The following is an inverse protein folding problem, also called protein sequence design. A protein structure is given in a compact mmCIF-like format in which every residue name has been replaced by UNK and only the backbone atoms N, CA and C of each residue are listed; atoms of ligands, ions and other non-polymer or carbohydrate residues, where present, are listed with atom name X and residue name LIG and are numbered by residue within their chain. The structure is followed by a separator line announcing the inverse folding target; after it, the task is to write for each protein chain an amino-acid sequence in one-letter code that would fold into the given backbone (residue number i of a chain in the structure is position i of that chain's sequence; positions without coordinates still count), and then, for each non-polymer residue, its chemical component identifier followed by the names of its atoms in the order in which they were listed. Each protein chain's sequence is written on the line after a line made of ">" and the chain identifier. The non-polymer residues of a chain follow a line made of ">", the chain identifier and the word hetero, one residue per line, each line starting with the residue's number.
data_IF_288252849671
#
_entry.id   IF_288252849671
#
_cell.length_a   1.000
_cell.length_b   1.000
_cell.length_c   1.000
_cell.angle_alpha   90.00
_cell.angle_beta   90.00
_cell.angle_gamma   90.00
#
_symmetry.space_group_name_H-M   'P 1'
#
loop_
_entity.id
_entity.type
_entity.pdbx_description
1 polymer ?
#
# COMPACT_ATOMS: atom_id res chain seq x y z
N UNK A 1 21.52 -8.87 16.67
CA UNK A 1 21.93 -7.85 15.86
C UNK A 1 20.83 -7.65 14.52
N UNK A 2 19.90 -6.25 14.94
CA UNK A 2 18.93 -6.17 14.44
C UNK A 2 18.90 -5.65 12.89
N UNK A 3 18.47 -6.50 11.95
CA UNK A 3 19.08 -5.96 10.56
C UNK A 3 18.10 -4.59 10.53
N UNK A 4 18.62 -3.34 9.80
CA UNK A 4 17.89 -2.42 9.06
C UNK A 4 16.99 -2.32 8.31
N UNK A 5 16.45 -3.58 8.02
CA UNK A 5 15.27 -3.73 6.52
C UNK A 5 13.86 -3.74 6.86
N UNK A 6 13.71 -4.20 8.44
CA UNK A 6 12.40 -4.32 9.05
C UNK A 6 12.06 -2.83 9.26
N UNK A 7 12.79 -1.97 9.21
CA UNK A 7 12.44 -0.33 9.88
C UNK A 7 11.96 0.32 8.72
N UNK A 8 12.33 -0.19 7.76
CA UNK A 8 12.01 0.83 6.27
C UNK A 8 10.44 0.10 5.66
N UNK A 9 10.46 -0.77 5.84
CA UNK A 9 8.93 -1.84 5.04
C UNK A 9 7.80 -1.67 6.64
N UNK A 10 7.97 -1.25 7.43
CA UNK A 10 6.97 -0.56 8.44
C UNK A 10 6.98 0.81 7.89
N UNK A 11 7.87 1.86 8.05
CA UNK A 11 7.51 3.34 7.57
C UNK A 11 6.98 3.37 6.49
N UNK A 12 7.25 2.56 5.22
CA UNK A 12 6.47 1.91 4.03
C UNK A 12 5.14 1.78 4.38
N UNK A 13 5.24 1.23 4.67
CA UNK A 13 3.28 0.59 5.57
C UNK A 13 2.75 1.79 6.28
N UNK A 14 3.21 2.74 6.94
CA UNK A 14 2.12 3.69 7.83
C UNK A 14 1.63 5.08 6.82
N UNK A 15 3.58 4.97 5.79
CA UNK A 15 3.18 6.16 5.26
C UNK A 15 2.18 6.01 4.09
N UNK A 16 2.41 4.38 3.74
CA UNK A 16 1.10 4.02 1.99
C UNK A 16 -0.27 4.25 2.80
N UNK A 17 -0.25 4.04 4.25
CA UNK A 17 -1.50 3.51 4.84
C UNK A 17 -2.60 5.33 5.16
N UNK A 18 -1.02 6.49 5.59
CA UNK A 18 -1.82 7.68 5.34
C UNK A 18 -2.36 7.99 4.03
N UNK A 19 -1.35 7.61 3.08
CA UNK A 19 -1.56 8.59 1.84
C UNK A 19 -2.97 7.96 1.10
N UNK A 20 -3.11 6.40 1.87
CA UNK A 20 -4.43 5.99 1.08
C UNK A 20 -5.44 6.80 1.53
N UNK A 21 -5.58 7.25 2.85
CA UNK A 21 -6.59 7.89 3.91
C UNK A 21 -6.75 9.12 2.91
N UNK A 22 -5.87 9.67 2.78
CA UNK A 22 -6.03 10.96 2.07
C UNK A 22 -6.31 10.99 0.66
N UNK A 23 -6.09 9.92 0.02
CA UNK A 23 -6.41 10.27 -1.21
C UNK A 23 -7.95 9.36 -1.34
N UNK A 24 -8.72 8.76 -0.91
CA UNK A 24 -10.28 8.28 -0.21
C UNK A 24 -10.74 9.83 -0.12
N UNK A 25 -10.38 10.36 1.08
CA UNK A 25 -10.82 12.05 1.33
C UNK A 25 -11.01 12.59 0.34
N UNK A 26 -9.82 12.91 -0.35
CA UNK A 26 -9.33 14.14 -1.65
C UNK A 26 -10.69 13.43 -2.28
N UNK A 27 -10.97 11.81 -3.03
CA UNK A 27 -11.84 11.43 -3.88
C UNK A 27 -13.15 12.24 -3.17
N UNK A 28 -14.03 11.73 -2.41
CA UNK A 28 -14.85 11.53 -1.22
C UNK A 28 -15.62 13.25 -1.65
N UNK A 29 -14.55 13.99 -1.32
CA UNK A 29 -14.87 15.94 -1.90
C UNK A 29 -14.64 16.09 -3.36
N UNK A 30 -13.98 15.82 -3.72
CA UNK A 30 -14.25 15.86 -5.21
C UNK A 30 -15.16 15.29 -6.24
N UNK A 31 -15.95 13.86 -5.44
CA UNK A 31 -17.07 13.44 -6.19
C UNK A 31 -18.31 14.45 -5.54
N UNK A 32 -18.37 14.93 -3.87
CA UNK A 32 -19.30 15.29 -4.00
C UNK A 32 -19.43 17.14 -4.63
N UNK A 33 -18.46 17.80 -4.79
CA UNK A 33 -18.05 18.59 -5.34
C UNK A 33 -18.48 19.50 -6.42
N UNK A 34 -18.82 17.73 -7.98
CA UNK A 34 -18.68 18.26 -8.73
C UNK A 34 -20.41 17.90 -8.91
N UNK A 35 -20.68 19.42 -9.41
CA UNK A 35 -22.19 19.59 -9.84
C UNK A 35 -21.57 19.43 -11.65
N UNK A 36 -22.55 19.07 -12.33
CA UNK A 36 -22.04 18.76 -14.05
C UNK A 36 -21.71 19.59 -14.64
N UNK A 37 -20.72 19.49 -15.01
CA UNK A 37 -19.35 20.46 -16.15
C UNK A 37 -18.43 19.66 -16.36
N UNK A 38 -17.98 20.21 -17.73
CA UNK A 38 -16.73 19.78 -18.58
C UNK A 38 -15.50 19.31 -17.14
N UNK A 39 -15.60 19.36 -15.79
CA UNK A 39 -14.17 19.05 -14.86
C UNK A 39 -14.52 18.11 -14.68
N UNK A 40 -16.10 17.44 -14.26
CA UNK A 40 -16.69 16.05 -14.34
C UNK A 40 -15.31 15.06 -15.11
N UNK A 41 -15.41 15.26 -16.37
CA UNK A 41 -14.77 14.22 -16.97
C UNK A 41 -12.82 14.13 -16.59
N UNK A 42 -12.15 15.45 -16.28
CA UNK A 42 -10.87 15.78 -15.42
C UNK A 42 -11.19 14.92 -14.14
N UNK A 43 -11.84 14.94 -13.38
CA UNK A 43 -11.86 14.09 -12.19
C UNK A 43 -12.07 13.11 -12.14
N UNK A 44 -13.24 12.60 -13.10
CA UNK A 44 -12.72 10.65 -13.02
C UNK A 44 -11.24 10.51 -13.52
N UNK A 45 -10.74 11.07 -14.96
CA UNK A 45 -9.61 10.49 -15.23
C UNK A 45 -8.57 10.48 -14.28
N UNK A 46 -8.62 11.92 -13.01
CA UNK A 46 -7.63 11.77 -12.13
C UNK A 46 -8.01 10.96 -10.98
N UNK A 47 -9.11 10.77 -10.78
CA UNK A 47 -9.72 9.31 -9.60
C UNK A 47 -9.55 7.91 -10.07
N UNK A 48 -9.63 8.00 -11.58
CA UNK A 48 -9.08 6.68 -12.05
C UNK A 48 -8.07 6.54 -11.73
N UNK A 49 -6.98 7.61 -12.55
CA UNK A 49 -5.69 7.78 -12.23
C UNK A 49 -5.02 7.23 -10.86
N UNK A 50 -4.93 8.11 -9.55
CA UNK A 50 -5.04 7.73 -8.81
C UNK A 50 -5.18 6.49 -7.61
N UNK A 51 -6.78 5.93 -8.31
CA UNK A 51 -6.70 4.39 -7.91
C UNK A 51 -5.70 3.25 -8.60
N UNK A 52 -5.19 3.49 -10.08
CA UNK A 52 -4.48 3.27 -10.48
C UNK A 52 -2.89 2.59 -9.97
N UNK A 53 -2.23 4.53 -9.62
CA UNK A 53 -1.48 4.47 -9.06
C UNK A 53 -1.64 3.77 -7.93
N UNK A 54 -2.70 4.15 -6.60
CA UNK A 54 -2.68 3.43 -5.48
C UNK A 54 -2.20 1.75 -5.37
N UNK A 55 -3.02 1.34 -6.22
CA UNK A 55 -3.33 -0.28 -6.00
C UNK A 55 -2.23 -0.57 -7.03
N UNK A 56 -1.38 -0.27 -7.47
CA UNK A 56 0.29 -0.36 -7.98
C UNK A 56 1.09 -0.15 -6.48
N UNK A 57 1.02 0.81 -5.88
CA UNK A 57 1.79 0.82 -4.30
C UNK A 57 1.35 0.02 -3.66
N UNK A 58 0.31 -0.21 -3.40
CA UNK A 58 -0.30 -1.27 -2.15
C UNK A 58 0.26 -2.39 -2.49
N UNK A 59 0.18 -3.08 -4.14
CA UNK A 59 0.96 -4.02 -4.50
C UNK A 59 2.30 -4.57 -4.32
N UNK A 60 2.99 -3.17 -4.50
CA UNK A 60 4.36 -3.20 -4.29
C UNK A 60 4.95 -3.72 -2.52
N UNK A 61 3.78 -2.57 -1.78
CA UNK A 61 4.12 -3.13 -1.02
C UNK A 61 3.76 -4.50 0.03
N UNK A 62 2.56 -4.80 -0.91
CA UNK A 62 2.77 -6.18 0.40
C UNK A 62 3.20 -7.13 -0.46
N UNK A 63 3.60 -7.32 -1.94
CA UNK A 63 5.33 -7.88 -2.54
C UNK A 63 6.40 -8.25 -1.53
N UNK A 64 6.80 -6.56 -0.89
CA UNK A 64 8.13 -6.55 0.12
C UNK A 64 7.53 -7.09 1.00
N UNK A 65 6.67 -6.98 2.11
CA UNK A 65 5.82 -7.74 3.30
C UNK A 65 5.91 -9.44 2.66
N UNK A 66 5.44 -9.62 1.43
CA UNK A 66 5.70 -11.39 1.77
C UNK A 66 6.77 -11.82 1.11
N UNK A 67 8.01 -11.05 0.63
CA UNK A 67 9.82 -11.34 0.39
C UNK A 67 10.35 -11.19 1.35
N UNK A 68 10.22 -10.08 2.07
CA UNK A 68 10.24 -10.62 4.02
C UNK A 68 9.97 -11.27 4.79
N UNK A 69 8.80 -11.50 4.62
CA UNK A 69 8.35 -12.65 5.51
C UNK A 69 8.62 -14.19 4.39
N UNK A 70 9.00 -14.49 3.32
CA UNK A 70 9.87 -16.04 2.94
C UNK A 70 10.95 -16.56 3.44
N UNK A 71 11.71 -15.32 3.96
CA UNK A 71 12.87 -16.04 4.82
C UNK A 71 12.78 -16.07 6.27
N UNK A 72 11.77 -16.19 6.67
CA UNK A 72 11.62 -16.48 7.75
C UNK A 72 11.17 -18.23 8.01
N UNK A 73 11.96 -18.59 7.31
CA UNK A 73 11.72 -20.35 7.28
C UNK A 73 11.21 -21.17 8.40
N UNK A 74 10.27 -21.72 8.40
CA UNK A 74 9.83 -22.66 9.10
C UNK A 74 10.88 -23.32 9.99
N UNK A 75 10.89 -22.64 11.52
CA UNK A 75 11.98 -24.07 12.01
C UNK A 75 12.23 -24.97 12.30
N UNK A 76 12.74 -25.62 11.61
CA UNK A 76 12.98 -27.40 11.91
C UNK A 76 13.66 -27.55 12.65
N UNK A 77 13.09 -27.65 13.80
CA UNK A 77 14.19 -28.20 15.36
C UNK A 77 14.12 -29.57 14.69
N UNK A 78 15.99 -29.49 14.97
CA UNK A 78 16.30 -31.19 14.54
C UNK A 78 15.66 -31.97 15.57
N UNK A 79 15.31 -33.28 15.07
CA UNK A 79 14.70 -34.07 16.36
C UNK A 79 16.07 -34.78 16.68
N UNK A 80 16.20 -34.56 17.78
CA UNK A 80 16.98 -35.36 18.37
C UNK A 80 16.75 -37.08 18.31
N UNK A 81 17.75 -37.48 17.54
CA UNK A 81 17.60 -38.73 17.36
C UNK A 81 18.53 -39.59 18.97
N UNK A 82 17.82 -40.33 19.49
CA UNK A 82 18.24 -41.02 20.97
C UNK A 82 19.42 -42.36 19.93
#
# INVERSE_FOLDING_TARGET
>A
MASSHGKFVNAVKVVGSIVLILGIAIFLFGYFVSEYSAPTGIGIGTIMGAVFIFLIGMFFAASEEMLEKRYKGVKVTPLKQK
#
